data_IF_556678936240
#
_entry.id   IF_556678936240
#
_cell.length_a   1.000
_cell.length_b   1.000
_cell.length_c   1.000
_cell.angle_alpha   90.00
_cell.angle_beta   90.00
_cell.angle_gamma   90.00
#
_symmetry.space_group_name_H-M   'P 1'
#
loop_
_entity.id
_entity.type
_entity.pdbx_description
1 polymer ?
#
# COMPACT_ATOMS: atom_id res chain seq x y z
N UNK A 1 8.68 8.03 10.79
CA UNK A 1 8.66 6.77 9.82
C UNK A 1 9.73 6.94 8.30
N UNK A 2 10.40 6.58 7.85
CA UNK A 2 11.23 6.68 6.98
C UNK A 2 10.74 7.01 5.39
N UNK A 3 9.55 5.93 4.99
CA UNK A 3 9.15 6.44 3.93
C UNK A 3 7.45 6.12 3.82
N UNK A 4 6.94 6.39 2.54
CA UNK A 4 5.31 5.95 2.40
C UNK A 4 5.83 4.54 0.96
N UNK A 5 4.52 4.03 1.62
CA UNK A 5 4.43 3.18 0.48
C UNK A 5 2.50 2.79 -0.61
N UNK A 6 1.75 3.91 0.12
CA UNK A 6 0.82 3.91 -0.46
C UNK A 6 0.60 5.26 -1.10
N UNK A 7 0.58 5.67 -2.13
CA UNK A 7 0.27 7.01 -2.68
C UNK A 7 -0.37 7.18 -3.67
N UNK A 8 -1.03 8.65 -4.62
CA UNK A 8 -1.40 8.59 -5.87
C UNK A 8 -1.11 10.18 -6.28
N UNK A 9 -0.37 10.46 -7.39
CA UNK A 9 -0.71 11.15 -8.43
C UNK A 9 -1.41 11.60 -9.26
N UNK A 10 -1.27 12.40 -10.44
CA UNK A 10 -2.00 13.25 -11.38
C UNK A 10 -2.06 11.96 -12.37
N UNK A 11 -1.57 10.40 -12.09
CA UNK A 11 -1.55 9.54 -13.21
C UNK A 11 -2.81 8.86 -13.08
N UNK A 12 -3.56 9.05 -11.66
CA UNK A 12 -4.75 8.49 -11.32
C UNK A 12 -5.56 9.88 -11.46
N UNK A 13 -7.14 9.63 -11.93
CA UNK A 13 -8.18 10.56 -12.34
C UNK A 13 -8.00 11.39 -10.63
N UNK A 14 -8.16 10.46 -9.73
CA UNK A 14 -8.46 11.19 -8.12
C UNK A 14 -7.60 12.05 -7.83
N UNK A 15 -5.91 11.95 -8.36
CA UNK A 15 -5.05 12.22 -7.81
C UNK A 15 -4.59 14.01 -8.05
N UNK A 16 -4.05 14.46 -7.14
CA UNK A 16 -4.22 16.47 -7.08
C UNK A 16 -3.02 16.78 -7.08
N UNK A 17 -1.66 15.64 -7.38
CA UNK A 17 -0.55 16.25 -7.05
C UNK A 17 0.50 16.18 -7.91
N UNK A 18 1.18 16.24 -8.69
CA UNK A 18 2.67 15.47 -9.91
C UNK A 18 3.29 14.89 -8.69
N UNK A 19 3.97 13.92 -9.16
CA UNK A 19 4.72 12.90 -8.72
C UNK A 19 6.02 13.55 -8.28
N UNK A 20 6.21 14.82 -8.75
CA UNK A 20 7.51 15.71 -7.67
C UNK A 20 6.81 16.23 -6.77
N UNK A 21 5.85 16.85 -6.84
CA UNK A 21 5.21 17.58 -5.75
C UNK A 21 4.74 16.36 -4.66
N UNK A 22 4.88 15.45 -4.70
CA UNK A 22 4.64 14.18 -3.77
C UNK A 22 6.03 13.84 -3.19
N UNK A 23 6.70 13.87 -4.03
CA UNK A 23 8.39 13.42 -3.33
C UNK A 23 8.87 14.35 -2.74
N UNK A 24 8.63 15.90 -3.21
CA UNK A 24 9.04 16.79 -2.15
C UNK A 24 8.76 16.85 -1.32
N UNK A 25 7.19 16.89 -0.95
CA UNK A 25 6.39 17.18 0.30
C UNK A 25 6.35 15.87 1.33
N UNK A 26 6.75 14.81 0.34
CA UNK A 26 7.65 13.39 1.62
C UNK A 26 8.94 13.27 1.93
N UNK A 27 9.80 14.31 1.08
CA UNK A 27 11.16 14.17 1.51
C UNK A 27 10.81 15.64 2.58
N UNK A 28 10.21 16.56 2.43
CA UNK A 28 10.19 17.99 3.56
C UNK A 28 9.67 17.22 4.91
N UNK A 29 9.01 16.39 4.88
CA UNK A 29 8.34 15.12 5.80
C UNK A 29 9.49 14.70 6.53
N UNK A 30 10.69 14.50 6.08
CA UNK A 30 11.76 13.56 6.86
C UNK A 30 11.76 12.09 6.15
N UNK A 31 10.92 12.02 5.02
CA UNK A 31 11.00 10.43 4.32
C UNK A 31 12.38 10.59 3.41
N UNK A 32 12.86 9.08 3.78
CA UNK A 32 13.68 9.08 2.42
C UNK A 32 13.48 8.35 0.99
N UNK A 33 12.26 7.73 0.94
CA UNK A 33 11.71 6.96 -0.31
C UNK A 33 9.90 7.07 -0.26
N UNK A 34 9.34 6.92 -1.51
CA UNK A 34 7.76 7.29 -1.24
C UNK A 34 7.80 6.07 -2.52
N UNK A 35 6.69 4.90 -2.55
CA UNK A 35 6.02 4.33 -3.81
C UNK A 35 4.84 5.09 -4.38
N UNK A 36 5.06 5.43 -5.16
CA UNK A 36 3.90 6.16 -6.38
C UNK A 36 3.22 4.54 -7.00
N UNK A 37 1.97 4.52 -5.93
CA UNK A 37 1.12 3.57 -6.36
C UNK A 37 -0.43 3.47 -6.65
N UNK A 38 -0.42 4.71 -8.10
CA UNK A 38 -1.58 5.04 -8.89
C UNK A 38 -1.97 3.71 -9.15
N UNK A 39 -3.56 3.83 -9.20
CA UNK A 39 -4.52 2.97 -9.65
C UNK A 39 -3.93 2.22 -11.20
N UNK A 40 -4.00 0.70 -10.86
CA UNK A 40 -3.78 -0.21 -12.24
C UNK A 40 -4.67 0.48 -13.38
N UNK A 41 -5.80 1.01 -12.91
CA UNK A 41 -6.92 0.77 -13.96
C UNK A 41 -6.77 2.29 -14.72
N UNK A 42 -5.73 3.15 -14.68
CA UNK A 42 -5.43 4.52 -15.37
C UNK A 42 -4.53 4.23 -15.57
N UNK A 43 -3.09 3.21 -15.53
CA UNK A 43 -2.11 2.82 -16.27
C UNK A 43 -1.83 2.06 -17.48
N UNK A 44 -2.79 1.73 -18.22
CA UNK A 44 -3.29 1.09 -19.37
C UNK A 44 -2.47 1.67 -19.88
N UNK A 45 -2.79 0.87 -21.69
CA UNK A 45 -2.00 1.62 -22.79
C UNK A 45 -0.89 2.59 -22.83
N UNK A 46 0.11 1.80 -22.66
CA UNK A 46 1.87 2.62 -22.31
C UNK A 46 1.65 3.69 -21.37
N UNK A 47 0.69 4.09 -20.09
CA UNK A 47 0.50 5.34 -19.54
C UNK A 47 1.67 4.85 -18.53
N UNK A 48 1.77 3.23 -17.93
CA UNK A 48 2.31 2.73 -16.99
C UNK A 48 4.08 2.89 -17.70
N UNK A 49 4.10 2.95 -18.83
CA UNK A 49 6.37 2.98 -18.74
C UNK A 49 6.28 4.27 -19.13
N UNK A 50 5.15 5.09 -19.53
CA UNK A 50 5.25 6.86 -19.44
C UNK A 50 5.24 7.27 -17.89
N UNK A 51 4.63 6.73 -16.59
CA UNK A 51 5.24 7.08 -15.51
C UNK A 51 6.17 6.68 -15.22
N UNK A 52 7.12 5.46 -15.55
CA UNK A 52 7.79 4.94 -15.32
C UNK A 52 8.92 5.90 -15.64
N UNK A 53 8.79 6.53 -17.01
CA UNK A 53 9.88 7.65 -17.18
C UNK A 53 10.40 8.74 -16.44
N UNK A 54 8.39 9.46 -16.01
CA UNK A 54 8.79 10.36 -14.87
C UNK A 54 9.10 9.83 -13.93
N UNK A 55 8.55 8.84 -13.05
CA UNK A 55 9.41 8.95 -11.90
C UNK A 55 11.01 8.65 -11.96
N UNK A 56 11.72 8.12 -13.14
CA UNK A 56 13.29 8.15 -13.13
C UNK A 56 14.04 9.69 -13.45
N UNK A 57 12.71 10.27 -14.33
CA UNK A 57 13.20 12.01 -14.11
C UNK A 57 13.45 12.64 -12.90
N UNK A 58 12.10 12.47 -12.21
CA UNK A 58 12.26 12.90 -10.78
C UNK A 58 13.35 12.35 -9.95
N UNK A 59 13.16 11.11 -9.69
CA UNK A 59 14.30 10.46 -9.08
C UNK A 59 15.67 11.45 -9.32
N UNK A 60 16.06 11.71 -10.29
CA UNK A 60 17.54 12.66 -10.71
C UNK A 60 17.41 14.14 -9.82
N UNK A 61 16.02 14.55 -10.18
CA UNK A 61 15.77 15.88 -9.35
C UNK A 61 15.75 16.09 -7.89
N UNK A 62 15.38 14.80 -7.10
CA UNK A 62 15.09 14.41 -6.21
C UNK A 62 16.48 14.36 -4.69
N UNK A 63 16.70 13.63 -5.39
CA UNK A 63 18.03 12.77 -4.65
C UNK A 63 18.45 13.50 -3.76
N UNK A 64 18.59 12.69 -2.30
CA UNK A 64 19.31 11.41 -2.56
C UNK A 64 17.89 10.90 -1.66
N UNK A 65 16.73 11.66 -2.03
CA UNK A 65 15.41 10.75 -2.01
C UNK A 65 15.12 9.70 -3.05
N UNK A 66 14.12 8.77 -2.89
CA UNK A 66 13.73 7.84 -3.91
C UNK A 66 12.40 7.76 -4.17
N UNK A 67 12.16 7.76 -5.52
CA UNK A 67 10.43 7.76 -5.74
C UNK A 67 10.84 6.43 -6.11
N UNK A 68 9.89 5.91 -5.56
CA UNK A 68 9.87 3.62 -6.09
C UNK A 68 8.77 3.77 -7.50
N UNK A 69 8.83 3.13 -8.01
CA UNK A 69 8.11 2.07 -9.09
C UNK A 69 7.13 1.19 -8.44
N UNK A 70 5.78 1.56 -8.40
CA UNK A 70 4.70 0.99 -7.49
C UNK A 70 3.26 1.04 -8.46
N UNK A 71 2.32 0.49 -7.78
CA UNK A 71 0.99 0.33 -8.36
C UNK A 71 -0.06 -0.22 -7.34
N UNK A 72 -1.21 0.47 -7.29
CA UNK A 72 -2.21 -0.59 -6.40
C UNK A 72 -3.57 -1.43 -7.68
N UNK A 73 -2.81 -2.63 -7.42
CA UNK A 73 -3.63 -3.44 -8.46
C UNK A 73 -5.04 -3.84 -7.37
N UNK A 74 -5.85 -3.93 -8.65
CA UNK A 74 -7.31 -4.45 -8.27
C UNK A 74 -6.89 -5.61 -8.32
N UNK A 75 -8.03 -6.57 -6.87
CA UNK A 75 -8.30 -7.76 -6.77
C UNK A 75 -9.27 -8.07 -7.40
N UNK A 76 -9.71 -8.62 -8.56
CA UNK A 76 -10.90 -9.23 -9.50
C UNK A 76 -11.52 -10.07 -8.65
N UNK A 77 -13.01 -10.31 -9.24
CA UNK A 77 -14.03 -10.93 -8.46
C UNK A 77 -13.30 -12.78 -7.83
N UNK A 78 -12.18 -12.91 -9.03
CA UNK A 78 -11.99 -14.42 -8.85
C UNK A 78 -10.84 -14.55 -8.13
N UNK A 79 -10.42 -13.52 -7.48
CA UNK A 79 -8.85 -13.25 -6.28
C UNK A 79 -7.41 -12.71 -7.35
N UNK A 80 -7.87 -12.85 -8.62
CA UNK A 80 -6.86 -12.43 -9.73
C UNK A 80 -5.91 -10.50 -9.63
N UNK A 81 -5.42 -10.62 -10.11
CA UNK A 81 -4.28 -9.22 -10.22
C UNK A 81 -4.95 -8.56 -11.40
N UNK A 82 -5.53 -7.81 -11.59
CA UNK A 82 -5.45 -6.83 -12.48
C UNK A 82 -4.71 -6.46 -13.67
N UNK A 83 -3.02 -7.11 -12.73
CA UNK A 83 -2.01 -6.53 -13.88
C UNK A 83 -1.45 -8.47 -13.58
N UNK A 84 -0.48 -8.02 -15.28
CA UNK A 84 0.31 -8.89 -15.65
C UNK A 84 1.19 -9.48 -14.36
N UNK A 85 1.60 -11.10 -14.51
CA UNK A 85 3.15 -10.79 -13.37
C UNK A 85 4.04 -10.59 -14.03
N UNK A 86 4.05 -10.26 -15.52
CA UNK A 86 5.13 -10.13 -16.35
C UNK A 86 5.77 -8.73 -15.70
N UNK A 87 4.15 -7.77 -15.43
CA UNK A 87 4.74 -6.45 -15.34
C UNK A 87 4.91 -6.19 -13.50
N UNK A 88 4.08 -7.01 -12.66
CA UNK A 88 4.44 -7.17 -11.63
C UNK A 88 5.81 -7.05 -11.00
N UNK A 89 6.69 -7.76 -11.70
CA UNK A 89 7.87 -8.69 -10.98
C UNK A 89 8.80 -6.94 -11.52
N UNK A 90 8.62 -6.24 -12.46
CA UNK A 90 9.46 -4.81 -12.77
C UNK A 90 9.01 -4.06 -11.68
N UNK A 91 8.06 -4.14 -10.67
CA UNK A 91 7.56 -3.01 -9.61
C UNK A 91 8.75 -3.03 -8.47
N UNK A 92 9.08 -2.17 -7.86
CA UNK A 92 9.39 -1.93 -6.90
C UNK A 92 8.96 -2.06 -5.46
N UNK A 93 7.44 -1.84 -5.62
CA UNK A 93 6.22 -2.19 -4.97
C UNK A 93 4.72 -2.59 -5.56
N UNK A 94 4.09 -3.22 -4.70
CA UNK A 94 2.71 -3.68 -5.30
C UNK A 94 1.43 -4.24 -4.18
N UNK A 95 0.51 -3.05 -4.04
CA UNK A 95 -0.54 -3.19 -3.46
C UNK A 95 -1.54 -3.71 -3.91
N UNK A 96 -2.29 -4.58 -3.37
CA UNK A 96 -3.14 -4.91 -3.86
C UNK A 96 -4.30 -4.46 -3.27
N UNK A 97 -5.75 -4.45 -3.71
CA UNK A 97 -6.57 -3.78 -3.40
C UNK A 97 -8.14 -4.62 -3.69
N UNK A 98 -9.07 -4.30 -2.66
CA UNK A 98 -10.27 -4.34 -2.85
C UNK A 98 -11.16 -3.17 -3.53
N UNK A 99 -11.41 -3.06 -4.68
CA UNK A 99 -12.08 -1.45 -4.64
C UNK A 99 -13.93 -2.05 -5.04
N UNK A 100 -13.95 -3.45 -5.36
CA UNK A 100 -15.48 -3.74 -5.63
C UNK A 100 -15.62 -5.31 -5.11
N UNK A 101 -17.09 -5.05 -5.47
CA UNK A 101 -17.81 -6.44 -5.00
C UNK A 101 -17.39 -7.01 -3.58
N UNK A 102 -17.27 -5.79 -2.57
CA UNK A 102 -17.39 -6.28 -1.01
C UNK A 102 -17.99 -7.55 -0.50
N UNK A 103 -18.94 -7.61 -1.05
CA UNK A 103 -20.12 -8.67 -0.71
C UNK A 103 -19.75 -9.81 -1.29
N UNK A 104 -19.10 -10.37 -2.06
CA UNK A 104 -18.64 -11.35 -3.07
C UNK A 104 -17.06 -11.63 -2.66
N UNK A 105 -16.86 -12.81 -1.37
CA UNK A 105 -16.07 -13.88 -1.12
C UNK A 105 -15.00 -13.10 -0.59
N UNK A 106 -15.25 -12.16 -0.09
CA UNK A 106 -13.94 -11.05 -0.30
C UNK A 106 -12.40 -11.57 1.06
N UNK A 107 -12.69 -12.81 1.52
CA UNK A 107 -11.42 -13.80 2.21
C UNK A 107 -11.19 -14.08 1.45
N UNK A 108 -12.09 -15.49 0.17
CA UNK A 108 -11.18 -16.19 -0.54
C UNK A 108 -10.45 -14.98 -1.84
N UNK A 109 -11.00 -13.90 -1.95
CA UNK A 109 -10.38 -13.25 -2.82
C UNK A 109 -8.93 -12.48 -2.20
N UNK A 110 -8.96 -11.83 -1.29
CA UNK A 110 -7.60 -11.56 -0.65
C UNK A 110 -6.76 -13.04 -0.13
N UNK A 111 -7.01 -14.07 -0.21
CA UNK A 111 -6.36 -15.28 0.03
C UNK A 111 -5.54 -15.36 -1.03
N UNK A 112 -6.60 -16.04 -2.06
CA UNK A 112 -6.03 -15.70 -3.71
C UNK A 112 -4.73 -14.97 -4.00
N UNK A 113 -5.04 -13.27 -3.79
CA UNK A 113 -4.30 -12.15 -3.82
C UNK A 113 -2.64 -12.31 -3.11
N UNK A 114 -2.83 -12.56 -1.95
CA UNK A 114 -1.92 -13.24 -0.86
C UNK A 114 -0.59 -14.78 -1.87
N UNK A 115 -1.43 -15.49 -2.85
CA UNK A 115 -0.96 -16.63 -3.06
C UNK A 115 0.45 -16.08 -4.21
N UNK A 116 -0.32 -14.66 -5.23
CA UNK A 116 0.40 -13.78 -5.91
C UNK A 116 2.07 -13.82 -4.88
N UNK A 117 2.65 -14.13 -5.90
CA UNK A 117 4.50 -13.59 -5.48
C UNK A 117 4.97 -12.38 -5.52
N UNK A 118 4.44 -11.39 -6.43
CA UNK A 118 4.17 -10.53 -6.67
C UNK A 118 4.17 -9.47 -5.74
N UNK A 119 2.55 -9.67 -5.17
CA UNK A 119 2.20 -9.13 -4.42
C UNK A 119 2.94 -8.47 -3.00
N UNK A 120 3.34 -7.15 -2.54
CA UNK A 120 4.01 -7.21 -1.59
C UNK A 120 2.96 -6.70 -0.45
N UNK A 121 1.99 -5.95 -0.19
CA UNK A 121 1.05 -5.59 0.46
C UNK A 121 -0.50 -5.63 -0.28
N UNK A 122 -1.86 -6.13 0.87
CA UNK A 122 -2.79 -5.96 0.99
C UNK A 122 -2.98 -4.48 1.70
N UNK A 123 -3.76 -3.67 0.38
CA UNK A 123 -3.95 -2.26 1.22
C UNK A 123 -5.57 -2.42 1.94
N UNK A 124 -5.61 -1.39 1.98
CA UNK A 124 -7.27 -1.37 3.25
C UNK A 124 -7.87 -2.36 2.99
N UNK A 125 -7.66 -3.08 4.40
CA UNK A 125 -8.27 -4.88 4.39
C UNK A 125 -9.41 -5.05 3.85
N UNK A 126 -10.72 -4.25 4.65
CA UNK A 126 -12.04 -4.18 4.81
C UNK A 126 -12.55 -3.62 3.63
N UNK A 127 -11.85 -2.29 3.00
CA UNK A 127 -12.39 -1.16 2.44
C UNK A 127 -13.60 -0.51 2.63
N UNK A 128 -13.48 -0.29 4.17
CA UNK A 128 -14.62 0.41 4.72
C UNK A 128 -14.39 1.74 4.90
N UNK A 129 -15.60 2.54 5.14
CA UNK A 129 -15.71 3.99 4.42
C UNK A 129 -16.27 4.33 5.74
N UNK A 130 -15.62 5.06 7.15
CA UNK A 130 -16.04 5.30 8.20
C UNK A 130 -17.28 6.38 7.48
N UNK A 131 -18.40 6.17 8.65
CA UNK A 131 -19.97 6.56 8.58
C UNK A 131 -20.24 6.91 7.07
N UNK A 132 -19.80 5.98 6.13
CA UNK A 132 -20.62 5.89 4.51
C UNK A 132 -20.90 4.38 4.32
N UNK A 133 -19.46 3.29 4.29
CA UNK A 133 -19.83 2.00 3.68
C UNK A 133 -19.27 1.09 5.34
N UNK A 134 -19.61 -0.02 5.48
CA UNK A 134 -19.26 -0.78 6.49
C UNK A 134 -17.86 -1.92 5.71
N UNK A 135 -17.21 -1.96 6.72
CA UNK A 135 -16.34 -3.13 5.90
C UNK A 135 -16.71 -3.89 5.22
N UNK A 136 -15.66 -5.08 4.29
CA UNK A 136 -16.27 -6.23 3.76
C UNK A 136 -16.12 -7.55 4.97
N UNK A 137 -16.76 -7.87 4.77
CA UNK A 137 -16.63 -9.29 6.00
C UNK A 137 -15.56 -10.45 5.64
N UNK A 138 -14.63 -9.71 6.22
CA UNK A 138 -13.15 -10.28 5.93
C UNK A 138 -12.75 -11.55 7.45
N UNK A 139 -12.84 -12.88 7.04
CA UNK A 139 -11.76 -13.39 7.86
C UNK A 139 -10.90 -13.17 8.20
N UNK A 140 -10.70 -12.26 9.05
CA UNK A 140 -8.58 -11.76 9.43
C UNK A 140 -7.97 -12.09 10.16
N UNK A 141 -8.59 -13.40 10.74
CA UNK A 141 -7.95 -14.52 11.66
C UNK A 141 -6.84 -15.47 10.20
N UNK A 142 -7.57 -15.74 9.35
CA UNK A 142 -7.21 -16.62 8.04
C UNK A 142 -6.23 -15.91 7.23
N UNK A 143 -6.85 -14.78 6.84
CA UNK A 143 -6.10 -13.87 6.13
C UNK A 143 -4.36 -13.18 6.60
N UNK A 144 -4.52 -13.18 8.16
CA UNK A 144 -3.08 -12.68 9.15
C UNK A 144 -2.21 -14.23 8.80
N UNK A 145 -2.82 -15.20 9.09
CA UNK A 145 -2.15 -16.76 9.04
C UNK A 145 -1.81 -16.74 7.78
N UNK A 146 -2.26 -16.14 6.58
CA UNK A 146 -1.72 -16.72 4.81
C UNK A 146 -0.40 -15.39 4.80
N UNK A 147 -1.08 -14.17 5.41
CA UNK A 147 0.00 -13.30 5.29
C UNK A 147 1.57 -14.08 5.99
N UNK A 148 1.17 -14.07 7.12
CA UNK A 148 2.49 -14.75 7.37
C UNK A 148 3.49 -16.09 6.80
N UNK A 149 2.37 -16.76 6.04
CA UNK A 149 2.86 -17.93 5.36
C UNK A 149 3.49 -16.79 4.10
N UNK A 150 2.70 -16.24 3.14
CA UNK A 150 3.42 -15.52 2.42
C UNK A 150 4.51 -14.77 2.60
N UNK A 151 4.23 -13.55 3.63
CA UNK A 151 5.76 -13.05 3.75
C UNK A 151 4.87 -11.62 3.56
N UNK A 152 3.55 -11.28 3.08
CA UNK A 152 2.88 -10.41 2.41
C UNK A 152 2.71 -9.62 3.36
N UNK A 153 2.82 -8.09 3.50
CA UNK A 153 2.15 -7.30 4.28
C UNK A 153 0.33 -6.79 4.12
N UNK A 154 0.20 -6.55 5.62
CA UNK A 154 -0.70 -6.18 5.78
C UNK A 154 -0.99 -4.49 6.24
N UNK A 155 -1.56 -3.92 5.41
CA UNK A 155 -1.43 -2.03 5.33
C UNK A 155 -2.45 -1.60 6.65
N UNK A 156 -1.65 -0.49 7.38
CA UNK A 156 -2.63 0.46 8.43
C UNK A 156 -2.77 1.62 7.30
N UNK A 157 -3.91 1.94 6.78
CA UNK A 157 -4.34 2.84 5.89
C UNK A 157 -4.43 4.09 6.70
N UNK A 158 -4.03 5.59 6.29
CA UNK A 158 -4.25 6.56 7.37
C UNK A 158 -5.25 7.22 7.17
N UNK A 159 -6.29 6.75 5.83
CA UNK A 159 -7.23 7.89 5.42
C UNK A 159 -8.17 8.24 6.21
N UNK A 160 -8.59 9.31 6.77
CA UNK A 160 -9.44 9.85 8.17
C UNK A 160 -10.85 9.05 7.67
N UNK A 161 -11.22 8.95 6.61
CA UNK A 161 -12.60 8.02 6.17
C UNK A 161 -12.24 6.70 6.13
N UNK A 162 -10.99 5.66 6.38
CA UNK A 162 -11.20 4.68 6.48
C UNK A 162 -10.20 4.03 8.24
N UNK A 163 -9.15 4.23 8.05
CA UNK A 163 -8.65 3.95 9.23
C UNK A 163 -8.56 2.63 9.20
N UNK A 164 -8.34 1.51 8.10
CA UNK A 164 -8.06 0.29 7.69
C UNK A 164 -6.40 0.18 7.71
N UNK A 165 -6.27 -1.34 8.63
CA UNK A 165 -6.93 -2.03 9.18
C UNK A 165 -7.44 -0.99 10.56
N UNK A 166 -8.44 -1.59 11.40
CA UNK A 166 -8.57 -1.67 12.68
C UNK A 166 -7.55 -2.23 13.89
N UNK A 167 -8.26 -1.16 14.79
CA UNK A 167 -6.90 -1.22 15.94
C UNK A 167 -6.46 -3.02 16.65
N UNK A 168 -7.93 -3.44 16.79
CA UNK A 168 -8.02 -5.24 17.16
C UNK A 168 -7.23 -5.90 15.93
N UNK A 169 -7.23 -5.56 14.40
CA UNK A 169 -6.60 -6.69 13.16
C UNK A 169 -5.43 -6.51 13.51
N UNK A 170 -4.93 -5.01 13.30
CA UNK A 170 -3.58 -4.34 13.51
C UNK A 170 -2.67 -5.22 14.58
N UNK A 171 -3.35 -5.38 15.94
CA UNK A 171 -3.07 -5.89 17.01
C UNK A 171 -2.71 -7.49 16.70
N UNK A 172 -3.49 -8.01 16.31
CA UNK A 172 -3.52 -9.78 15.88
C UNK A 172 -2.28 -9.86 14.92
N UNK A 173 -2.39 -8.95 13.88
CA UNK A 173 -1.27 -9.34 12.74
C UNK A 173 -0.03 -8.69 13.15
N UNK A 174 0.14 -7.79 14.04
CA UNK A 174 1.77 -7.72 14.85
C UNK A 174 2.01 -9.06 15.60
N UNK A 175 0.86 -9.52 16.62
CA UNK A 175 1.56 -10.13 17.24
C UNK A 175 1.72 -11.80 16.58
N UNK A 176 1.17 -12.01 15.30
CA UNK A 176 1.43 -12.85 14.77
C UNK A 176 2.37 -13.21 13.75
N UNK A 177 3.41 -11.74 13.87
CA UNK A 177 4.41 -11.62 13.39
C UNK A 177 4.25 -10.87 11.36
N UNK A 178 2.89 -10.66 11.21
CA UNK A 178 2.99 -10.32 9.49
C UNK A 178 3.35 -8.12 9.92
N UNK A 179 4.23 -8.24 8.83
CA UNK A 179 4.51 -7.19 8.53
C UNK A 179 3.63 -5.98 8.42
N UNK A 180 4.02 -4.49 9.08
CA UNK A 180 2.52 -3.76 8.85
C UNK A 180 3.02 -2.37 8.28
N UNK A 181 2.97 -2.45 6.91
CA UNK A 181 3.30 -0.79 6.67
C UNK A 181 2.05 0.47 6.90
N UNK A 182 2.28 1.66 7.81
CA UNK A 182 1.77 2.72 8.06
C UNK A 182 1.84 3.67 6.48
N UNK A 183 0.47 3.69 6.16
CA UNK A 183 0.77 4.55 4.64
C UNK A 183 -0.46 5.10 4.66
N UNK A 184 -0.13 6.20 3.87
CA UNK A 184 -1.32 7.39 3.82
C UNK A 184 -2.38 7.48 2.68
N UNK A 185 -2.31 6.47 1.63
CA UNK A 185 -3.33 6.34 0.63
C UNK A 185 -3.60 7.85 -0.03
N UNK A 186 -2.44 8.43 0.33
CA UNK A 186 -2.43 10.35 0.17
C UNK A 186 -2.78 10.55 -1.71
N UNK A 187 -3.63 11.21 -2.26
CA UNK A 187 -4.27 11.91 -3.47
C UNK A 187 -3.80 12.99 -3.38
N UNK A 188 -2.85 13.64 -2.71
CA UNK A 188 -2.64 15.19 -3.05
C UNK A 188 -1.25 14.90 -1.76
N UNK A 189 -0.10 16.11 -2.11
CA UNK A 189 0.76 16.31 -1.22
C UNK A 189 0.71 16.62 0.20
N UNK A 190 -0.49 17.39 0.49
CA UNK A 190 -0.95 17.99 1.83
C UNK A 190 -1.77 16.82 2.33
N UNK A 191 -2.58 15.70 1.97
CA UNK A 191 -2.58 14.48 2.36
C UNK A 191 -1.62 13.82 3.41
N UNK A 192 -0.60 13.81 2.88
CA UNK A 192 0.55 12.91 3.74
C UNK A 192 0.67 13.29 5.11
N UNK A 193 0.07 14.45 5.76
CA UNK A 193 0.05 14.59 7.12
C UNK A 193 -1.00 13.33 7.63
N UNK A 194 -1.76 13.01 7.09
CA UNK A 194 -2.62 11.98 7.90
C UNK A 194 -2.24 10.94 8.06
N UNK A 195 -0.74 10.66 7.90
CA UNK A 195 0.36 9.35 8.57
C UNK A 195 0.10 9.47 10.10
N UNK A 196 -0.29 10.38 10.59
CA UNK A 196 -0.21 10.94 12.21
C UNK A 196 -1.27 10.69 12.63
N UNK A 197 -2.83 9.86 11.72
CA UNK A 197 -3.48 8.88 12.32
C UNK A 197 -3.55 7.62 12.22
N UNK A 198 -2.68 6.68 11.22
CA UNK A 198 -2.01 5.55 11.51
C UNK A 198 -0.84 5.11 12.45
N UNK A 199 -0.23 6.41 12.86
CA UNK A 199 0.51 6.23 14.15
C UNK A 199 -0.13 5.88 15.40
N UNK A 200 -1.46 6.87 14.91
CA UNK A 200 -1.93 7.01 16.39
C UNK A 200 -3.06 5.43 16.41
N UNK A 201 -3.20 4.63 15.05
CA UNK A 201 -3.90 3.59 15.04
C UNK A 201 -2.87 2.34 15.51
N UNK A 202 -1.90 2.49 15.00
CA UNK A 202 -0.95 1.76 15.79
C UNK A 202 -0.30 1.39 17.15
N UNK A 203 -0.33 2.93 17.53
CA UNK A 203 -0.28 3.06 19.18
C UNK A 203 -1.29 2.14 19.48
N UNK A 204 -2.86 2.83 19.09
CA UNK A 204 -4.11 1.91 19.89
C UNK A 204 -3.81 0.20 20.02
N UNK A 205 -3.16 -0.23 18.77
CA UNK A 205 -3.30 -1.58 18.50
C UNK A 205 -1.62 -2.33 19.12
N UNK A 206 -0.81 -1.13 20.13
CA UNK A 206 0.11 -1.93 20.70
C UNK A 206 1.41 -2.33 20.05
N UNK A 207 1.17 -1.87 19.17
CA UNK A 207 2.55 -1.77 17.79
C UNK A 207 3.68 -1.54 17.78
N UNK A 208 4.71 -2.14 18.01
CA UNK A 208 6.23 -2.10 18.38
C UNK A 208 7.01 -1.23 16.75
N UNK A 209 8.01 -0.35 17.24
CA UNK A 209 8.68 0.15 15.48
C UNK A 209 9.11 -0.97 14.63
N UNK A 210 9.61 -2.00 15.21
CA UNK A 210 10.21 -3.22 14.78
C UNK A 210 9.29 -4.07 13.87
N UNK A 211 7.44 -3.48 14.47
CA UNK A 211 6.53 -4.76 13.67
C UNK A 211 6.27 -3.85 12.45
N UNK A 212 6.29 -2.31 12.92
CA UNK A 212 6.10 -1.34 11.50
C UNK A 212 7.10 -1.48 10.18
N UNK A 213 7.05 -1.65 9.17
CA UNK A 213 7.60 -2.15 7.87
C UNK A 213 8.43 -0.79 7.24
N UNK A 214 7.64 0.22 7.18
CA UNK A 214 8.20 1.67 6.87
C UNK A 214 8.94 2.76 7.93
N UNK A 215 9.63 1.95 8.85
CA UNK A 215 10.17 2.45 10.12
C UNK A 215 11.45 2.08 9.41
N UNK A 216 11.74 1.49 8.42
CA UNK A 216 13.37 0.57 8.17
C UNK A 216 13.72 1.75 6.22
N UNK A 217 14.55 1.48 6.40
CA UNK A 217 15.08 1.91 5.32
C UNK A 217 14.87 1.16 3.84
N UNK A 218 14.48 1.93 2.57
CA UNK A 218 14.05 1.24 1.65
C UNK A 218 14.86 -0.47 1.27
N UNK A 219 16.06 -0.04 1.55
CA UNK A 219 17.08 -1.26 1.40
C UNK A 219 16.72 -2.69 2.16
N UNK A 220 16.16 -2.37 3.31
CA UNK A 220 15.32 -3.25 4.43
C UNK A 220 14.24 -3.84 3.85
N UNK A 221 13.63 -2.79 3.48
CA UNK A 221 11.91 -3.26 3.13
C UNK A 221 12.18 -4.05 1.87
N UNK A 222 13.09 -3.97 0.61
CA UNK A 222 13.23 -4.42 -0.08
C UNK A 222 13.94 -6.05 0.09
N UNK A 223 14.28 -6.24 0.92
CA UNK A 223 15.18 -7.43 1.19
C UNK A 223 14.20 -8.24 2.39
N UNK A 224 13.25 -7.66 2.47
CA UNK A 224 11.78 -8.08 3.21
C UNK A 224 10.55 -8.44 2.34
N UNK A 225 10.82 -8.21 0.94
CA UNK A 225 9.72 -8.42 0.15
C UNK A 225 9.54 -9.93 0.08
N UNK A 226 8.26 -10.72 -0.48
CA UNK A 226 8.17 -11.58 -0.27
C UNK A 226 8.60 -12.61 -1.73
N UNK A 227 9.46 -11.81 -2.40
CA UNK A 227 9.68 -12.42 -4.02
C UNK A 227 10.28 -13.97 -3.63
N UNK A 228 9.73 -14.89 -3.70
CA UNK A 228 10.23 -16.28 -4.04
C UNK A 228 10.66 -16.84 -5.69
#
# INVERSE_FOLDING_TARGET
>A
MKGELHCHSTWSSDGRSTIEEMARAAKAAGDRYLAMTDHSHYLRDGRLEAQWREIDEVNERVKPFRVLKGIEANIRSDGSIDVADETLVELDWVVASLHSAFDRSPTERILAALDNPHVDSIGHLTGRKLNKRPGADVDVEKVVARAVETGTALEINSQPDRLDMRDVHARLAGETGVRIPITTDAHSSGALRYRELGVAQARRAWLTKEQVLNTRSWREVAARRGRR
#
